data_IF_576271592218
#
_entry.id   IF_576271592218
#
_cell.length_a   1.000
_cell.length_b   1.000
_cell.length_c   1.000
_cell.angle_alpha   90.00
_cell.angle_beta   90.00
_cell.angle_gamma   90.00
#
_symmetry.space_group_name_H-M   'P 1'
#
loop_
_entity.id
_entity.type
_entity.pdbx_description
1 polymer ?
#
# COMPACT_ATOMS: atom_id res chain seq x y z
N UNK A 1 -1.01 -11.55 3.62
CA UNK A 1 -2.06 -12.24 4.26
C UNK A 1 -1.95 -13.17 5.16
N UNK A 2 -1.62 -14.63 4.36
CA UNK A 2 -0.85 -15.30 5.61
C UNK A 2 0.03 -15.29 6.31
N UNK A 3 0.99 -14.36 5.69
CA UNK A 3 2.20 -14.33 6.98
C UNK A 3 2.38 -12.97 7.67
N UNK A 4 1.03 -12.24 7.25
CA UNK A 4 0.82 -11.03 8.42
C UNK A 4 0.02 -11.86 10.09
N UNK A 5 -1.12 -12.96 9.84
CA UNK A 5 -1.50 -13.83 10.50
C UNK A 5 -0.72 -14.64 11.04
N UNK A 6 -0.42 -15.18 10.76
CA UNK A 6 0.95 -15.77 11.30
C UNK A 6 2.32 -15.08 12.08
N UNK A 7 2.22 -13.97 12.17
CA UNK A 7 3.37 -13.07 12.59
C UNK A 7 2.62 -12.70 13.80
N UNK A 8 0.89 -12.30 13.57
CA UNK A 8 0.02 -12.24 14.64
C UNK A 8 0.02 -13.05 15.74
N UNK A 9 -0.01 -14.47 15.25
CA UNK A 9 0.00 -15.49 16.61
C UNK A 9 1.38 -15.94 16.92
N UNK A 10 2.75 -15.67 16.09
CA UNK A 10 3.83 -15.82 16.58
C UNK A 10 3.97 -14.81 17.83
N UNK A 11 3.80 -14.01 17.96
CA UNK A 11 3.88 -12.45 18.44
C UNK A 11 3.12 -12.23 19.46
N UNK A 12 1.62 -13.09 19.45
CA UNK A 12 0.28 -12.94 20.31
C UNK A 12 -0.26 -12.01 20.46
N UNK A 13 0.05 -11.01 19.44
CA UNK A 13 -1.20 -9.34 19.23
C UNK A 13 -2.30 -9.76 19.58
N UNK A 14 -2.28 -8.43 20.35
CA UNK A 14 -3.84 -8.09 20.60
C UNK A 14 -4.37 -7.93 19.29
N UNK A 15 -5.95 -7.90 19.20
CA UNK A 15 -6.81 -7.58 18.06
C UNK A 15 -7.58 -6.15 18.78
N UNK A 16 -7.55 -4.75 18.04
CA UNK A 16 -8.51 -4.39 18.37
C UNK A 16 -10.23 -4.25 18.63
N UNK A 17 -10.46 -3.12 19.07
CA UNK A 17 -11.88 -3.68 18.88
C UNK A 17 -12.49 -3.60 17.87
N UNK A 18 -13.59 -4.43 17.50
CA UNK A 18 -14.39 -4.37 15.70
C UNK A 18 -14.73 -3.15 15.90
N UNK A 19 -15.32 -2.71 14.77
CA UNK A 19 -15.52 -1.40 14.10
C UNK A 19 -17.20 -0.86 14.37
N UNK A 20 -17.84 -0.13 14.77
CA UNK A 20 -19.07 0.18 15.50
C UNK A 20 -19.82 0.95 13.96
N UNK A 21 -20.09 0.07 13.12
CA UNK A 21 -20.14 0.85 11.67
C UNK A 21 -19.19 1.65 10.68
N UNK A 22 -19.46 2.27 9.41
CA UNK A 22 -18.37 2.24 8.29
C UNK A 22 -17.26 3.18 9.07
N UNK A 23 -16.17 2.13 8.56
CA UNK A 23 -14.18 2.73 9.51
C UNK A 23 -13.97 4.11 8.83
N UNK A 24 -14.59 4.33 7.45
CA UNK A 24 -13.96 5.73 6.75
C UNK A 24 -14.78 6.50 7.69
N UNK A 25 -15.63 6.60 8.56
CA UNK A 25 -16.44 7.86 9.36
C UNK A 25 -15.32 7.85 11.03
N UNK A 26 -14.70 6.41 11.03
CA UNK A 26 -13.83 7.33 12.60
C UNK A 26 -12.31 7.77 12.38
N UNK A 27 -12.64 8.77 12.68
CA UNK A 27 -11.55 8.99 12.55
C UNK A 27 -10.32 8.83 13.60
N UNK A 28 -10.67 7.93 14.73
CA UNK A 28 -9.33 7.38 15.48
C UNK A 28 -8.45 6.32 14.77
N UNK A 29 -8.88 5.59 13.67
CA UNK A 29 -8.60 4.18 12.58
C UNK A 29 -7.51 5.46 11.79
N UNK A 30 -6.48 5.22 11.74
CA UNK A 30 -5.12 5.35 10.77
C UNK A 30 -5.46 4.89 9.32
N UNK A 31 -5.46 5.37 8.16
CA UNK A 31 -5.86 5.64 7.06
C UNK A 31 -5.18 4.73 6.24
N UNK A 32 -5.52 3.86 5.15
CA UNK A 32 -4.40 3.10 4.27
C UNK A 32 -4.31 3.88 3.50
N UNK A 33 -2.46 3.63 3.15
CA UNK A 33 -2.32 4.34 2.27
C UNK A 33 -2.38 4.61 1.07
N UNK A 34 -2.42 5.96 0.36
CA UNK A 34 -3.64 7.05 -0.70
C UNK A 34 -2.25 6.47 -2.34
N UNK A 35 -1.13 6.13 -2.18
CA UNK A 35 -0.58 5.94 -3.64
C UNK A 35 0.17 4.39 -3.07
N UNK A 36 0.39 3.84 -4.37
CA UNK A 36 1.18 2.85 -4.41
C UNK A 36 2.51 2.80 -4.06
N UNK A 37 2.59 4.27 -3.86
CA UNK A 37 4.20 4.60 -3.93
C UNK A 37 4.48 4.32 -2.14
N UNK A 38 3.46 5.25 -1.39
CA UNK A 38 3.48 4.83 -0.09
C UNK A 38 3.23 3.59 0.44
N UNK A 39 2.20 2.58 0.02
CA UNK A 39 2.10 1.58 0.16
C UNK A 39 3.52 0.61 0.04
N UNK A 40 4.29 1.17 -1.44
CA UNK A 40 5.76 0.38 -1.05
C UNK A 40 6.74 0.27 -0.28
N UNK A 41 6.42 1.68 0.25
CA UNK A 41 7.28 2.46 1.06
C UNK A 41 7.47 1.89 2.73
N UNK A 42 5.68 1.22 3.25
CA UNK A 42 5.29 0.91 4.19
C UNK A 42 5.93 -0.64 4.33
N UNK A 43 5.71 -1.55 3.16
CA UNK A 43 6.40 -2.58 2.77
C UNK A 43 7.61 -3.12 3.11
N UNK A 44 8.54 -1.86 2.43
CA UNK A 44 10.35 -2.23 2.55
C UNK A 44 10.06 -1.85 3.85
N UNK A 45 9.40 -1.18 4.80
CA UNK A 45 9.67 -0.40 5.93
C UNK A 45 9.60 -1.33 7.35
N UNK A 46 8.74 -2.66 6.90
CA UNK A 46 8.66 -3.91 8.17
C UNK A 46 8.98 -4.69 7.63
N UNK A 47 10.37 -4.74 8.62
CA UNK A 47 11.13 -6.02 8.52
C UNK A 47 10.53 -6.97 8.77
N UNK A 48 9.74 -7.53 9.66
CA UNK A 48 9.08 -8.52 10.09
C UNK A 48 8.87 -9.36 8.89
N UNK A 49 7.48 -8.79 7.97
CA UNK A 49 7.07 -8.62 6.73
C UNK A 49 8.14 -9.22 5.63
N UNK A 50 8.87 -8.48 5.85
CA UNK A 50 9.90 -8.50 4.75
C UNK A 50 10.84 -10.10 4.54
N UNK A 51 11.28 -10.24 5.90
CA UNK A 51 12.26 -11.42 6.52
C UNK A 51 11.13 -12.61 6.33
N UNK A 52 9.99 -12.18 6.50
CA UNK A 52 8.78 -13.69 5.97
C UNK A 52 8.49 -14.16 4.71
N UNK A 53 8.32 -12.82 4.06
CA UNK A 53 8.07 -12.62 2.40
C UNK A 53 9.89 -13.20 1.61
N UNK A 54 10.69 -13.21 2.34
CA UNK A 54 11.97 -13.15 1.94
C UNK A 54 12.14 -12.04 1.20
N UNK A 55 13.90 -11.08 1.68
CA UNK A 55 14.12 -10.16 1.17
C UNK A 55 14.23 -9.81 -0.22
N UNK A 56 15.26 -10.42 -0.77
CA UNK A 56 15.12 -10.34 -2.16
C UNK A 56 13.96 -10.42 -2.76
N UNK A 57 13.00 -11.11 -2.52
CA UNK A 57 11.47 -11.37 -3.17
C UNK A 57 11.12 -9.86 -2.87
N UNK A 58 11.09 -8.79 -2.00
CA UNK A 58 10.15 -7.69 -1.52
C UNK A 58 10.91 -6.89 -2.33
N UNK A 59 12.62 -6.70 -2.43
CA UNK A 59 12.88 -5.93 -3.41
C UNK A 59 12.92 -5.95 -4.73
N UNK A 60 13.10 -7.23 -5.40
CA UNK A 60 12.41 -7.63 -7.07
C UNK A 60 10.84 -6.87 -7.25
N UNK A 61 10.13 -7.28 -6.10
CA UNK A 61 9.01 -6.79 -6.38
C UNK A 61 8.32 -5.24 -6.35
N UNK A 62 9.47 -4.63 -5.30
CA UNK A 62 9.21 -3.42 -5.10
C UNK A 62 9.68 -2.56 -6.45
N UNK A 63 10.85 -3.06 -6.91
CA UNK A 63 11.66 -2.26 -8.07
C UNK A 63 10.79 -2.27 -8.83
N UNK A 64 10.19 -3.67 -9.23
CA UNK A 64 9.14 -3.35 -10.35
C UNK A 64 8.01 -2.47 -10.54
N UNK A 65 7.30 -2.65 -9.19
CA UNK A 65 6.41 -2.04 -9.04
C UNK A 65 6.94 -0.24 -9.17
N UNK A 66 7.75 0.10 -8.81
CA UNK A 66 7.98 1.48 -8.82
C UNK A 66 8.34 1.15 -9.94
N UNK A 67 9.09 0.71 -11.23
CA UNK A 67 9.03 0.83 -12.28
C UNK A 67 7.84 0.84 -12.95
N UNK A 68 6.92 0.05 -13.00
CA UNK A 68 5.37 0.43 -13.42
C UNK A 68 4.58 1.73 -12.68
N UNK A 69 4.85 2.45 -12.18
CA UNK A 69 4.30 3.24 -11.27
C UNK A 69 4.96 4.83 -11.92
N UNK A 70 6.23 4.68 -12.18
CA UNK A 70 7.29 5.76 -13.16
C UNK A 70 6.12 5.68 -14.43
N UNK A 71 5.93 4.79 -15.05
CA UNK A 71 5.38 4.42 -16.18
C UNK A 71 3.94 4.95 -16.60
N UNK A 72 3.29 5.24 -14.95
CA UNK A 72 1.86 5.44 -15.08
C UNK A 72 1.83 7.09 -15.09
N UNK A 73 2.88 6.81 -14.16
CA UNK A 73 2.92 8.90 -13.63
C UNK A 73 3.04 9.54 -15.50
N UNK A 74 3.93 9.09 -15.86
CA UNK A 74 4.52 9.52 -17.27
C UNK A 74 3.68 10.03 -18.57
N UNK A 75 2.57 8.87 -18.21
CA UNK A 75 1.46 8.62 -18.95
C UNK A 75 0.71 9.80 -18.44
N UNK A 76 0.27 10.29 -19.92
CA UNK A 76 -1.17 11.37 -20.18
C UNK A 76 -2.60 10.60 -20.62
N UNK A 77 -3.27 10.60 -19.61
CA UNK A 77 -4.17 9.97 -19.69
C UNK A 77 -5.59 10.57 -20.17
N UNK A 78 -7.03 10.04 -20.92
CA UNK A 78 -7.88 10.28 -21.93
C UNK A 78 -8.75 11.55 -20.71
N UNK A 79 -8.45 11.22 -19.33
CA UNK A 79 -9.13 12.36 -18.57
C UNK A 79 -8.42 13.37 -18.77
N UNK A 80 -7.03 13.57 -18.10
CA UNK A 80 -6.25 15.12 -18.61
C UNK A 80 -6.49 15.59 -19.54
N UNK A 81 -6.38 14.68 -20.78
CA UNK A 81 -6.68 15.30 -22.05
C UNK A 81 -8.04 15.91 -22.17
N UNK A 82 -9.11 15.71 -22.37
CA UNK A 82 -10.44 15.88 -21.72
C UNK A 82 -10.82 17.31 -21.17
N UNK A 83 -9.79 17.14 -20.00
CA UNK A 83 -9.96 18.11 -18.84
C UNK A 83 -9.51 19.53 -19.33
N UNK A 84 -8.40 19.12 -19.58
CA UNK A 84 -7.43 20.35 -20.01
C UNK A 84 -6.98 21.29 -21.47
N UNK A 85 -7.18 20.02 -22.59
CA UNK A 85 -6.89 20.66 -23.65
C UNK A 85 -7.96 21.26 -24.12
N UNK A 86 -9.10 21.72 -23.51
CA UNK A 86 -9.82 22.69 -24.31
C UNK A 86 -9.41 23.79 -23.62
N UNK A 87 -9.24 23.51 -22.20
CA UNK A 87 -8.50 25.01 -21.80
C UNK A 87 -7.93 25.81 -22.05
N UNK A 88 -7.18 25.60 -22.45
CA UNK A 88 -5.76 25.98 -23.15
C UNK A 88 -5.56 25.75 -24.74
#
# INVERSE_FOLDING_TARGET
>A
TLACGILGLKEKRKLGRQSDGPSEEDSSLPPFPKSLDEALNLLNADKALCALLGEEFVDVFTTVKRYELSRFNDHVSQWESDEYLELY
#
